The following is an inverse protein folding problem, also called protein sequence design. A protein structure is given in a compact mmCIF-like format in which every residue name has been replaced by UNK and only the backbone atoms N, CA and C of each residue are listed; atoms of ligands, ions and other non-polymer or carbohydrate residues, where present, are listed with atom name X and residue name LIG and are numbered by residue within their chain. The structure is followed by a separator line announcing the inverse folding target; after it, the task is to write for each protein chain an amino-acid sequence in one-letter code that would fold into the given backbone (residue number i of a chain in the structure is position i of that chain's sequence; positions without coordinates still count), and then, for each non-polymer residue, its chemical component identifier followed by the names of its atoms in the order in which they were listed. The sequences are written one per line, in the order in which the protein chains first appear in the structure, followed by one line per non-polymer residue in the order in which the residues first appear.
data_IF_000117767588
#
_entry.id   IF_000117767588
#
_cell.length_a   1.000
_cell.length_b   1.000
_cell.length_c   1.000
_cell.angle_alpha   90.00
_cell.angle_beta   90.00
_cell.angle_gamma   90.00
#
_symmetry.space_group_name_H-M   'P 1'
#
loop_
_entity.id
_entity.type
_entity.pdbx_description
1 polymer ?
#
# COMPACT_ATOMS: atom_id res chain seq x y z
N UNK A 1 27.35 -18.03 -21.80
CA UNK A 1 26.25 -18.03 -20.14
C UNK A 1 24.68 -17.70 -20.46
N UNK A 2 23.89 -18.33 -21.02
CA UNK A 2 22.92 -18.09 -20.99
C UNK A 2 22.16 -17.51 -19.70
N UNK A 3 21.46 -16.41 -19.41
CA UNK A 3 20.80 -15.34 -17.88
C UNK A 3 19.57 -16.82 -17.82
N UNK A 4 20.26 -17.01 -16.77
CA UNK A 4 19.06 -17.92 -15.52
C UNK A 4 18.14 -16.90 -14.75
N UNK A 5 17.12 -17.20 -14.55
CA UNK A 5 16.41 -16.63 -13.58
C UNK A 5 16.48 -18.25 -12.31
N UNK A 6 16.98 -17.68 -11.29
CA UNK A 6 16.74 -18.90 -10.37
C UNK A 6 15.37 -17.96 -8.96
N UNK A 7 15.16 -18.79 -8.33
CA UNK A 7 14.67 -18.68 -6.67
C UNK A 7 15.32 -18.37 -6.36
N UNK A 8 15.05 -17.21 -5.76
CA UNK A 8 15.53 -16.72 -3.84
C UNK A 8 15.07 -16.99 -3.29
N UNK A 9 15.44 -17.24 -1.70
CA UNK A 9 14.65 -17.16 -0.45
C UNK A 9 14.16 -16.56 0.05
N UNK A 10 12.57 -16.55 -0.17
CA UNK A 10 11.39 -15.53 0.68
C UNK A 10 11.85 -14.68 1.84
N UNK A 11 12.73 -15.59 3.09
CA UNK A 11 12.86 -15.23 4.06
C UNK A 11 14.41 -13.88 4.20
N UNK A 12 15.15 -14.50 2.77
CA UNK A 12 16.26 -13.65 2.85
C UNK A 12 16.23 -12.31 1.97
N UNK A 13 15.35 -12.10 1.49
CA UNK A 13 14.95 -11.40 0.55
C UNK A 13 14.35 -9.98 1.36
N UNK A 14 13.41 -10.69 2.29
CA UNK A 14 12.50 -9.16 3.16
C UNK A 14 13.38 -7.92 3.01
N UNK A 15 14.24 -8.08 3.10
CA UNK A 15 14.67 -6.09 3.58
C UNK A 15 14.78 -5.75 1.78
N UNK A 16 15.12 -6.65 0.40
CA UNK A 16 15.18 -6.28 -0.94
C UNK A 16 13.57 -5.78 -0.88
N UNK A 17 12.87 -6.94 -0.61
CA UNK A 17 11.15 -6.71 -1.06
C UNK A 17 10.62 -5.24 -0.31
N UNK A 18 10.83 -5.04 1.24
CA UNK A 18 10.63 -3.87 1.55
C UNK A 18 11.45 -2.83 0.83
N UNK A 19 12.33 -2.55 0.31
CA UNK A 19 13.03 -1.46 -0.50
C UNK A 19 12.56 -1.19 -1.82
N UNK A 20 12.03 -2.32 -2.52
CA UNK A 20 10.94 -2.15 -3.71
C UNK A 20 9.70 -1.76 -3.84
N UNK A 21 9.43 -1.99 -2.31
CA UNK A 21 7.67 -1.28 -2.12
C UNK A 21 7.95 0.02 -1.56
N UNK A 22 8.85 0.66 -1.05
CA UNK A 22 9.46 1.83 -1.11
C UNK A 22 9.05 2.30 -2.40
N UNK A 23 9.97 1.98 -3.24
CA UNK A 23 10.17 2.42 -4.66
C UNK A 23 8.75 2.20 -5.25
N UNK A 24 7.69 1.40 -4.78
CA UNK A 24 6.81 1.90 -5.57
C UNK A 24 5.61 2.61 -4.98
N UNK A 25 6.09 2.72 -3.56
CA UNK A 25 4.57 3.65 -3.10
C UNK A 25 5.59 4.99 -3.28
N UNK A 26 6.56 5.37 -3.66
CA UNK A 26 7.38 6.35 -3.68
C UNK A 26 6.96 6.80 -5.53
N UNK A 27 6.65 6.09 -6.41
CA UNK A 27 5.97 5.89 -7.50
C UNK A 27 4.43 6.78 -7.71
N UNK A 28 3.60 5.67 -7.04
CA UNK A 28 2.75 6.05 -6.86
C UNK A 28 2.02 7.45 -6.69
N UNK A 29 0.60 7.97 -7.14
CA UNK A 29 0.51 9.49 -6.85
C UNK A 29 -0.67 9.50 -6.45
N UNK A 30 -1.19 8.68 -6.11
CA UNK A 30 -2.85 8.73 -5.10
C UNK A 30 -3.14 7.28 -4.42
N UNK A 31 -3.94 7.11 -3.42
CA UNK A 31 -4.21 6.32 -2.30
C UNK A 31 -2.85 6.23 -1.73
N UNK A 32 -3.01 5.13 -0.77
CA UNK A 32 -2.70 4.74 0.51
C UNK A 32 -1.38 4.30 0.44
N UNK A 33 -0.13 5.11 1.68
CA UNK A 33 0.74 3.63 1.36
C UNK A 33 0.71 2.54 1.81
N UNK A 34 1.70 1.43 1.24
CA UNK A 34 1.20 -0.11 1.47
C UNK A 34 2.49 -0.32 2.21
N UNK A 35 1.78 -1.33 3.14
CA UNK A 35 2.91 -2.07 4.20
C UNK A 35 2.82 -3.60 3.38
N UNK A 36 4.47 -4.06 4.00
CA UNK A 36 4.59 -5.50 3.56
C UNK A 36 3.82 -6.24 4.75
N UNK A 37 3.55 -7.64 4.33
CA UNK A 37 2.68 -8.13 4.78
C UNK A 37 3.60 -9.88 5.05
N UNK A 38 4.35 -9.56 3.45
CA UNK A 38 5.25 -11.32 3.00
C UNK A 38 5.41 -11.38 1.89
N UNK A 39 7.13 -11.59 1.63
CA UNK A 39 6.73 -12.15 0.68
C UNK A 39 6.52 -13.28 -0.08
N UNK A 40 5.27 -13.48 -1.09
CA UNK A 40 4.71 -15.02 -1.53
C UNK A 40 5.53 -15.51 -2.28
N UNK A 41 6.18 -15.09 -3.24
CA UNK A 41 7.37 -15.47 -4.41
C UNK A 41 8.79 -14.25 -4.68
N UNK A 42 9.82 -15.13 -4.95
CA UNK A 42 10.84 -14.46 -5.50
C UNK A 42 11.84 -14.77 -6.35
N UNK A 43 12.44 -14.30 -7.18
CA UNK A 43 13.29 -14.47 -8.17
C UNK A 43 14.03 -13.83 -8.62
N UNK A 44 15.50 -14.50 -8.97
CA UNK A 44 16.34 -13.41 -8.99
C UNK A 44 17.20 -13.69 -10.62
N UNK A 45 17.47 -12.67 -11.69
CA UNK A 45 18.24 -12.71 -12.74
C UNK A 45 19.35 -12.51 -12.50
N UNK A 46 20.89 -13.36 -12.96
CA UNK A 46 21.71 -12.55 -12.77
C UNK A 46 22.32 -12.04 -14.64
N UNK A 47 22.37 -10.80 -14.58
CA UNK A 47 22.66 -10.22 -16.13
C UNK A 47 24.19 -9.46 -16.09
N UNK A 48 25.18 -10.30 -16.41
CA UNK A 48 26.38 -10.36 -16.22
C UNK A 48 26.86 -9.73 -14.83
N UNK A 49 26.71 -8.39 -14.65
CA UNK A 49 27.38 -7.42 -13.69
C UNK A 49 26.20 -7.13 -12.60
N UNK A 50 24.92 -7.14 -13.57
CA UNK A 50 23.92 -6.56 -13.00
C UNK A 50 22.88 -7.44 -12.62
N UNK A 51 21.87 -7.55 -11.95
CA UNK A 51 20.66 -8.05 -10.99
C UNK A 51 19.34 -7.89 -11.65
N UNK A 52 18.12 -8.29 -11.81
CA UNK A 52 16.78 -8.31 -11.97
C UNK A 52 16.41 -9.00 -11.06
N UNK A 53 15.40 -8.54 -9.87
CA UNK A 53 14.78 -9.12 -8.87
C UNK A 53 12.81 -9.28 -9.54
N UNK A 54 12.35 -9.83 -9.51
CA UNK A 54 10.80 -10.24 -9.18
C UNK A 54 10.39 -10.72 -8.17
N UNK A 55 9.68 -10.13 -7.46
CA UNK A 55 8.91 -10.30 -6.38
C UNK A 55 7.11 -10.13 -6.74
N UNK A 56 6.63 -11.06 -5.80
CA UNK A 56 5.27 -11.23 -5.53
C UNK A 56 5.03 -10.78 -4.00
N UNK A 57 4.61 -9.56 -3.64
CA UNK A 57 4.46 -9.37 -2.07
C UNK A 57 3.39 -8.94 -2.06
N UNK A 58 2.48 -10.27 -0.83
CA UNK A 58 1.50 -9.36 -0.35
C UNK A 58 1.15 -8.67 0.69
N UNK A 59 0.56 -7.50 0.34
CA UNK A 59 0.34 -6.13 1.02
C UNK A 59 -0.86 -5.21 1.80
N UNK A 60 -0.57 -4.59 2.52
CA UNK A 60 -1.56 -3.93 3.53
C UNK A 60 -1.74 -2.26 3.36
N UNK A 61 -3.26 -2.01 3.06
CA UNK A 61 -3.07 -0.42 2.96
C UNK A 61 -2.72 -0.12 4.21
N UNK A 62 -2.18 1.20 4.44
CA UNK A 62 -1.98 1.82 5.73
C UNK A 62 -3.28 3.34 5.78
N UNK A 63 -3.00 4.10 6.51
CA UNK A 63 -3.55 5.03 6.85
C UNK A 63 -2.84 6.48 5.98
N UNK A 64 -1.37 6.14 5.71
CA UNK A 64 -0.62 7.10 5.48
C UNK A 64 -0.85 7.81 3.91
N UNK A 65 -1.46 8.88 3.36
CA UNK A 65 -1.59 9.13 1.52
C UNK A 65 -0.47 8.70 1.01
N UNK A 66 0.08 8.41 0.19
CA UNK A 66 1.38 8.27 -0.72
C UNK A 66 2.05 9.42 -1.66
N UNK A 67 1.64 10.92 -0.66
CA UNK A 67 1.34 12.21 -1.00
C UNK A 67 2.87 12.00 0.53
N UNK A 68 2.25 11.82 1.37
CA UNK A 68 3.12 12.13 2.48
C UNK A 68 4.52 11.55 2.48
N UNK A 69 5.15 10.87 1.11
CA UNK A 69 6.14 10.54 1.13
C UNK A 69 6.87 9.38 1.82
N UNK A 70 6.34 9.09 3.24
CA UNK A 70 6.85 8.31 4.65
C UNK A 70 7.18 6.86 3.96
N UNK A 71 7.93 6.34 4.90
CA UNK A 71 8.20 4.67 4.52
C UNK A 71 7.54 4.11 5.22
N UNK A 72 7.13 2.88 4.84
CA UNK A 72 6.11 2.28 4.89
C UNK A 72 6.08 1.86 5.91
N UNK A 73 7.40 1.54 6.93
CA UNK A 73 7.09 0.67 8.83
C UNK A 73 6.93 2.18 9.41
N UNK A 74 6.83 3.33 9.04
CA UNK A 74 6.67 4.58 9.76
C UNK A 74 4.86 4.41 9.29
N UNK A 75 4.12 4.34 8.77
CA UNK A 75 2.82 4.19 8.99
C UNK A 75 2.47 2.93 9.49
N UNK A 76 1.36 4.45 10.17
CA UNK A 76 0.28 3.00 10.95
C UNK A 76 -0.70 2.45 10.13
N UNK A 77 -1.43 1.30 10.55
CA UNK A 77 -2.76 0.53 10.06
C UNK A 77 -3.09 1.43 11.02
N UNK A 78 -4.95 1.48 10.37
CA UNK A 78 -5.51 2.61 10.78
C UNK A 78 -6.15 1.65 12.02
N UNK A 79 -7.40 2.58 13.00
CA UNK A 79 -8.19 2.09 14.07
C UNK A 79 -9.48 1.21 13.37
N UNK A 80 -9.56 1.47 12.30
CA UNK A 80 -10.95 0.42 11.72
C UNK A 80 -9.47 -0.92 11.46
N UNK A 81 -8.70 -1.28 11.41
CA UNK A 81 -7.49 -2.05 11.76
C UNK A 81 -7.29 -2.41 12.75
N UNK A 82 -7.50 -2.14 13.80
CA UNK A 82 -7.11 -2.61 15.37
C UNK A 82 -7.00 -4.23 15.08
N UNK A 83 -6.02 -4.78 15.03
CA UNK A 83 -5.89 -6.48 15.69
C UNK A 83 -5.96 -6.40 17.51
N UNK A 84 -6.69 -6.72 17.80
CA UNK A 84 -6.92 -6.51 18.59
C UNK A 84 -6.38 -7.75 19.66
N UNK A 85 -5.31 -7.22 20.81
CA UNK A 85 -4.07 -7.94 21.42
C UNK A 85 -4.94 -8.90 21.95
N UNK A 86 -6.40 -9.40 21.94
CA UNK A 86 -6.74 -10.54 22.56
C UNK A 86 -7.61 -11.70 21.81
N UNK A 87 -7.10 -11.43 20.48
CA UNK A 87 -7.39 -12.72 19.36
C UNK A 87 -8.81 -12.38 18.77
N UNK A 88 -9.22 -10.81 18.55
CA UNK A 88 -10.52 -10.70 17.69
C UNK A 88 -9.85 -10.00 15.95
N UNK A 89 -10.76 -10.50 15.33
CA UNK A 89 -10.02 -10.62 13.99
C UNK A 89 -9.81 -9.54 13.14
N UNK A 90 -8.89 -9.00 12.30
CA UNK A 90 -8.81 -7.73 11.82
C UNK A 90 -9.50 -7.52 10.63
N UNK A 91 -10.29 -6.18 11.09
CA UNK A 91 -11.56 -5.86 10.47
C UNK A 91 -11.00 -5.21 9.05
N UNK A 92 -11.43 -5.15 8.14
CA UNK A 92 -11.03 -4.18 6.84
C UNK A 92 -9.94 -3.94 6.53
N UNK A 93 -8.77 -5.11 6.10
CA UNK A 93 -7.88 -4.76 5.84
C UNK A 93 -7.89 -5.37 3.97
N UNK A 94 -8.11 -4.00 2.84
CA UNK A 94 -7.87 -4.29 1.52
C UNK A 94 -6.34 -4.69 1.40
N UNK A 95 -6.21 -6.17 1.81
CA UNK A 95 -5.26 -6.91 1.30
C UNK A 95 -5.03 -7.07 0.28
N UNK A 96 -3.59 -6.85 -0.24
CA UNK A 96 -3.71 -6.69 -1.92
C UNK A 96 -2.21 -7.88 -2.39
N UNK A 97 -2.11 -7.95 -3.49
CA UNK A 97 -0.59 -8.38 -3.99
C UNK A 97 -0.11 -7.50 -5.54
N UNK A 98 1.12 -7.36 -4.65
CA UNK A 98 2.39 -6.48 -5.76
C UNK A 98 3.14 -7.51 -6.03
N UNK A 99 3.38 -7.15 -7.46
CA UNK A 99 4.08 -8.21 -8.54
C UNK A 99 5.32 -6.88 -8.87
N UNK A 100 6.28 -6.97 -8.38
CA UNK A 100 6.94 -5.75 -8.52
C UNK A 100 8.29 -6.07 -9.44
N UNK A 101 9.14 -6.01 -10.51
CA UNK A 101 10.24 -5.65 -10.93
C UNK A 101 11.55 -5.01 -10.60
N UNK A 102 12.60 -4.88 -9.80
CA UNK A 102 13.28 -4.34 -9.67
C UNK A 102 14.95 -4.02 -10.47
N UNK A 103 15.61 -3.75 -11.12
CA UNK A 103 16.97 -3.61 -11.69
C UNK A 103 18.06 -2.91 -10.72
N UNK A 104 18.98 -3.91 -10.47
CA UNK A 104 20.59 -3.48 -9.31
C UNK A 104 21.50 -3.37 -10.49
N UNK A 105 21.80 -2.04 -10.76
CA UNK A 105 23.15 -2.40 -11.43
C UNK A 105 24.74 -2.49 -10.51
N UNK A 106 25.31 -2.69 -11.40
CA UNK A 106 27.03 -2.88 -10.47
C UNK A 106 27.52 -1.41 -10.01
N UNK A 107 27.20 -0.15 -10.83
CA UNK A 107 27.78 1.19 -10.71
C UNK A 107 26.77 2.00 -9.86
N UNK A 108 25.63 1.26 -9.66
CA UNK A 108 24.57 2.59 -8.59
C UNK A 108 24.46 1.49 -7.44
N UNK A 109 24.90 0.60 -7.07
CA UNK A 109 24.65 -0.90 -6.14
C UNK A 109 22.96 -0.02 -4.92
N UNK A 110 22.90 0.66 -5.70
CA UNK A 110 20.71 0.63 -5.54
C UNK A 110 19.91 0.39 -6.45
N UNK A 111 18.56 -0.28 -6.22
CA UNK A 111 17.85 -1.23 -6.69
C UNK A 111 17.07 -0.11 -7.65
N UNK A 112 16.47 -0.22 -8.74
CA UNK A 112 15.42 0.68 -9.86
C UNK A 112 14.41 0.39 -9.82
N UNK A 113 13.25 0.70 -9.54
CA UNK A 113 11.80 -0.01 -10.24
C UNK A 113 11.85 0.30 -11.55
N UNK A 114 12.03 -0.98 -12.02
CA UNK A 114 11.44 -1.54 -13.81
C UNK A 114 10.35 -1.33 -13.59
N UNK A 115 9.28 -1.99 -13.08
CA UNK A 115 7.89 -2.19 -13.42
C UNK A 115 7.11 -2.73 -11.90
N UNK A 116 6.04 -2.37 -11.76
CA UNK A 116 5.10 -2.76 -10.99
C UNK A 116 3.73 -2.93 -11.34
N UNK A 117 2.66 -3.83 -11.00
CA UNK A 117 1.43 -4.09 -10.73
C UNK A 117 1.18 -4.55 -9.49
N UNK A 118 -0.41 -3.91 -9.04
CA UNK A 118 -0.66 -4.14 -7.48
C UNK A 118 -2.18 -4.45 -7.81
N UNK A 119 -2.74 -4.76 -6.96
CA UNK A 119 -4.16 -5.31 -6.90
C UNK A 119 -4.53 -5.49 -5.67
N UNK A 120 -5.50 -4.78 -4.99
CA UNK A 120 -6.10 -4.66 -3.48
C UNK A 120 -7.79 -5.53 -3.75
N UNK A 121 -8.21 -6.15 -3.12
CA UNK A 121 -8.99 -6.89 -2.62
C UNK A 121 -9.58 -6.36 -1.56
N UNK A 122 -10.79 -6.33 -0.64
CA UNK A 122 -11.18 -6.17 0.55
C UNK A 122 -11.04 -7.37 0.56
N UNK A 123 -10.67 -8.27 2.42
CA UNK A 123 -11.19 -9.53 2.41
C UNK A 123 -12.67 -10.04 2.25
N UNK A 124 -12.61 -11.00 1.77
CA UNK A 124 -14.70 -11.56 1.61
C UNK A 124 -15.06 -11.78 3.16
N UNK A 125 -15.97 -11.11 3.56
CA UNK A 125 -16.96 -11.18 4.25
C UNK A 125 -16.80 -12.91 5.28
N UNK A 126 -17.21 -13.69 4.51
CA UNK A 126 -17.31 -15.20 4.69
C UNK A 126 -15.67 -15.79 5.36
N UNK A 127 -15.05 -15.35 5.01
CA UNK A 127 -13.52 -15.34 5.90
C UNK A 127 -13.66 -15.07 7.40
N UNK A 128 -14.16 -13.91 7.93
CA UNK A 128 -14.18 -13.59 9.24
C UNK A 128 -15.21 -14.46 10.03
N UNK A 129 -14.42 -15.23 10.21
CA UNK A 129 -15.26 -15.87 12.10
C UNK A 129 -15.59 -14.98 12.68
N UNK A 130 -16.26 -13.78 12.90
CA UNK A 130 -16.35 -12.95 13.63
C UNK A 130 -17.87 -12.87 14.31
N UNK A 131 -18.41 -12.85 15.07
CA UNK A 131 -19.72 -13.78 15.48
C UNK A 131 -20.14 -11.42 16.18
N UNK A 132 -19.37 -10.98 16.96
CA UNK A 132 -20.05 -9.74 17.17
C UNK A 132 -18.97 -8.48 16.87
N UNK A 133 -18.57 -9.15 15.60
CA UNK A 133 -17.58 -7.88 15.08
C UNK A 133 -18.54 -6.29 14.42
N UNK A 134 -18.38 -5.16 15.41
CA UNK A 134 -18.75 -3.96 14.45
C UNK A 134 -18.84 -4.07 12.94
N UNK A 135 -20.65 -3.45 12.72
CA UNK A 135 -21.23 -3.73 11.01
C UNK A 135 -19.68 -3.39 10.82
N UNK A 136 -18.69 -3.76 9.41
CA UNK A 136 -18.23 -3.76 8.64
C UNK A 136 -18.13 -2.34 7.86
N UNK A 137 -17.08 -1.49 7.74
CA UNK A 137 -17.09 -0.29 7.48
C UNK A 137 -17.12 -0.47 5.35
N UNK A 138 -17.94 -0.84 4.83
CA UNK A 138 -18.13 -0.85 3.85
C UNK A 138 -18.02 0.58 3.30
N UNK A 139 -16.63 0.25 2.14
CA UNK A 139 -16.03 1.05 0.83
C UNK A 139 -16.90 1.43 -0.21
N UNK A 140 -17.78 2.86 0.10
CA UNK A 140 -18.86 2.93 -1.48
C UNK A 140 -18.02 3.66 -2.56
N UNK A 141 -18.55 3.37 -3.14
CA UNK A 141 -18.33 4.06 -4.70
C UNK A 141 -18.43 5.94 -4.23
N UNK A 142 -17.87 6.69 -4.82
CA UNK A 142 -17.46 7.92 -4.39
C UNK A 142 -18.62 8.44 -5.72
N UNK A 143 -19.53 9.16 -5.18
CA UNK A 143 -20.44 9.66 -5.75
C UNK A 143 -20.64 11.15 -5.52
N UNK A 144 -21.05 11.98 -6.48
CA UNK A 144 -21.55 13.63 -6.82
C UNK A 144 -21.96 14.27 -4.97
N UNK A 145 -22.83 13.47 -4.60
CA UNK A 145 -23.02 14.13 -3.37
C UNK A 145 -21.85 13.61 -2.25
N UNK A 146 -21.04 12.58 -2.13
CA UNK A 146 -19.67 12.29 -1.28
C UNK A 146 -18.65 13.73 -1.60
N UNK A 147 -18.81 14.15 -2.93
CA UNK A 147 -17.78 14.91 -3.13
C UNK A 147 -18.17 16.69 -2.63
N UNK A 148 -19.72 16.23 -3.02
CA UNK A 148 -20.19 17.75 -1.98
C UNK A 148 -20.21 17.82 -0.85
N UNK A 149 -20.05 16.60 -0.06
CA UNK A 149 -19.93 16.46 1.50
C UNK A 149 -18.70 17.31 2.07
N UNK A 150 -17.50 16.46 1.20
CA UNK A 150 -16.31 17.07 1.47
C UNK A 150 -16.15 18.48 1.25
N UNK A 151 -16.80 18.83 -0.16
CA UNK A 151 -16.48 20.65 -0.46
C UNK A 151 -17.00 20.90 0.53
N UNK A 152 -18.04 20.71 1.57
CA UNK A 152 -18.43 21.65 2.66
C UNK A 152 -17.66 21.40 3.70
N UNK A 153 -17.46 20.37 3.88
CA UNK A 153 -16.48 19.92 4.83
C UNK A 153 -15.20 20.76 5.29
N UNK A 154 -14.49 20.99 3.71
CA UNK A 154 -13.14 21.68 3.42
C UNK A 154 -13.76 23.40 3.25
N UNK A 155 -14.75 23.50 2.93
CA UNK A 155 -15.18 25.03 3.16
C UNK A 155 -15.39 25.80 4.46
N UNK A 156 -15.92 24.58 5.80
CA UNK A 156 -15.64 24.93 7.10
C UNK A 156 -13.94 25.24 7.71
N UNK A 157 -13.42 24.27 6.84
CA UNK A 157 -12.03 23.83 7.46
C UNK A 157 -11.10 25.52 7.05
N UNK A 158 -11.42 26.46 5.86
CA UNK A 158 -11.11 27.27 5.27
C UNK A 158 -11.45 28.60 5.72
N UNK A 159 -12.47 28.57 6.48
CA UNK A 159 -13.50 29.49 7.38
C UNK A 159 -12.84 29.28 8.97
N UNK A 160 -12.60 28.68 9.23
CA UNK A 160 -12.19 29.03 10.84
C UNK A 160 -10.82 27.86 10.86
N UNK A 161 -9.73 27.56 10.24
CA UNK A 161 -8.67 27.11 10.30
C UNK A 161 -8.07 28.43 10.50
N UNK A 162 -6.61 28.64 11.01
CA UNK A 162 -5.78 29.75 10.83
C UNK A 162 -4.39 29.28 10.00
N UNK A 163 -4.44 28.86 8.85
CA UNK A 163 -3.91 28.59 7.91
C UNK A 163 -4.10 29.88 6.81
N UNK A 164 -3.21 30.40 6.55
CA UNK A 164 -2.90 31.25 5.73
C UNK A 164 -3.32 30.85 4.27
N UNK A 165 -3.50 29.46 3.13
CA UNK A 165 -3.77 29.43 2.15
C UNK A 165 -5.29 28.81 2.44
N UNK A 166 -6.16 29.21 0.80
CA UNK A 166 -7.44 28.70 1.09
C UNK A 166 -7.31 27.31 0.19
N UNK A 167 -7.98 26.11 0.85
CA UNK A 167 -8.04 24.57 -0.57
C UNK A 167 -9.06 24.30 -1.09
N UNK A 168 -9.18 23.46 -2.11
CA UNK A 168 -10.09 23.14 -2.64
C UNK A 168 -9.86 21.49 -2.81
N UNK A 169 -10.71 20.73 -2.73
CA UNK A 169 -11.12 19.42 -2.71
C UNK A 169 -10.36 19.13 -4.25
N UNK A 170 -9.34 18.27 -4.28
CA UNK A 170 -8.76 17.74 -5.49
C UNK A 170 -9.97 16.46 -5.91
N UNK A 171 -9.49 15.58 -5.25
CA UNK A 171 -9.98 13.74 -5.10
C UNK A 171 -10.29 13.43 -3.74
N UNK A 172 -11.66 12.76 -3.65
CA UNK A 172 -12.33 11.83 -2.82
C UNK A 172 -11.52 10.40 -2.64
N UNK A 173 -10.54 10.27 -1.88
CA UNK A 173 -9.82 8.62 -1.90
C UNK A 173 -10.61 7.57 -1.50
N UNK A 174 -11.10 7.97 -0.36
CA UNK A 174 -11.92 6.54 0.16
C UNK A 174 -13.34 7.12 0.62
N UNK A 175 -14.39 6.70 0.77
CA UNK A 175 -15.57 6.72 1.40
C UNK A 175 -15.80 5.56 2.78
N UNK A 176 -16.36 5.77 3.95
CA UNK A 176 -16.50 4.33 4.43
C UNK A 176 -18.02 4.93 5.41
N UNK A 177 -18.32 3.97 5.55
CA UNK A 177 -20.44 3.77 5.92
C UNK A 177 -20.29 3.49 7.25
#
# INVERSE_FOLDING_TARGET
NKPSITPADCNTIETDAGVALDLVNRHRRDGYVFGLFRVADAHKLHIGNSSVLYLTLDVLETECSVLSRRHWESCEYGDTYSMASNGTQAESDDFGQCKIITYTSQLLKKPQLYGFNCTLSPVPPDLLECKDCPVKVEVLEVTEQHKNIAAKALQKFNSESNHTNYFNVDKVEKILK
#
